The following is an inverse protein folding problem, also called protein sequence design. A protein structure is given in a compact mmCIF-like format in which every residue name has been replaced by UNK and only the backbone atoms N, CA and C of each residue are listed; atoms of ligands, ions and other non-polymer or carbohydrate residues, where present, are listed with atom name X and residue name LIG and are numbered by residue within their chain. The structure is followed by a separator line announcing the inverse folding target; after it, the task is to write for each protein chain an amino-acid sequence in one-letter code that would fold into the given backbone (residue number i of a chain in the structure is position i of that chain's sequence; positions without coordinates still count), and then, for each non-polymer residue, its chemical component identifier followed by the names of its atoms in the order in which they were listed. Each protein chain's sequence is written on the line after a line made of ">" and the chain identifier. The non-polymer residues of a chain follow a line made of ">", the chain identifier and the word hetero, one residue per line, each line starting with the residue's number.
data_IF_699541737223
#
_entry.id   IF_699541737223
#
_cell.length_a   1.000
_cell.length_b   1.000
_cell.length_c   1.000
_cell.angle_alpha   90.00
_cell.angle_beta   90.00
_cell.angle_gamma   90.00
#
_symmetry.space_group_name_H-M   'P 1'
#
loop_
_entity.id
_entity.type
_entity.pdbx_description
1 polymer ?
#
# COMPACT_ATOMS: atom_id res chain seq x y z
N UNK A 1 -4.45 16.94 13.35
CA UNK A 1 -5.94 17.69 13.29
C UNK A 1 -6.58 16.74 13.27
N UNK A 2 -8.05 16.48 13.59
CA UNK A 2 -8.97 15.24 13.54
C UNK A 2 -9.55 15.62 12.20
N UNK A 3 -9.62 14.52 11.01
CA UNK A 3 -10.51 14.74 9.72
C UNK A 3 -10.75 13.84 10.06
N UNK A 4 -12.01 13.36 9.36
CA UNK A 4 -12.73 11.85 8.96
C UNK A 4 -12.84 11.58 7.42
N UNK A 5 -12.68 10.22 7.42
CA UNK A 5 -11.97 10.29 6.12
C UNK A 5 -13.17 8.91 5.63
N UNK A 6 -13.64 8.93 4.76
CA UNK A 6 -14.32 8.12 3.84
C UNK A 6 -13.61 6.92 3.04
N UNK A 7 -13.23 6.16 3.19
CA UNK A 7 -12.03 4.71 2.43
C UNK A 7 -13.30 3.82 1.87
N UNK A 8 -12.83 3.67 0.52
CA UNK A 8 -13.65 2.64 -0.23
C UNK A 8 -12.57 1.84 -1.06
N UNK A 9 -12.56 0.63 -0.93
CA UNK A 9 -11.66 -0.61 -1.63
C UNK A 9 -12.57 -1.61 -2.74
N UNK A 10 -11.96 -1.57 -3.69
CA UNK A 10 -12.39 -2.09 -4.57
C UNK A 10 -11.18 -3.26 -5.43
N UNK A 11 -11.27 -4.64 -5.52
CA UNK A 11 -10.62 -5.71 -5.88
C UNK A 11 -11.50 -6.33 -7.41
N UNK A 12 -10.80 -6.60 -7.86
CA UNK A 12 -11.35 -7.44 -9.20
C UNK A 12 -9.92 -8.23 -9.84
N UNK A 13 -10.81 -9.97 -9.90
CA UNK A 13 -10.23 -10.56 -10.32
C UNK A 13 -9.84 -10.31 -12.26
N UNK A 14 -10.70 -9.92 -12.68
CA UNK A 14 -10.83 -9.78 -14.03
C UNK A 14 -10.58 -10.94 -14.97
N UNK A 15 -9.75 -11.37 -15.89
CA UNK A 15 -9.89 -12.49 -16.48
C UNK A 15 -8.41 -13.23 -16.04
N UNK A 16 -8.14 -13.29 -15.03
CA UNK A 16 -7.09 -13.41 -13.90
C UNK A 16 -7.63 -15.15 -13.70
N UNK A 17 -6.34 -15.86 -13.22
CA UNK A 17 -7.37 -16.71 -12.62
C UNK A 17 -6.98 -17.17 -10.98
N UNK A 18 -6.22 -16.29 -11.14
CA UNK A 18 -6.17 -16.20 -9.58
C UNK A 18 -6.24 -14.50 -9.16
N UNK A 19 -6.13 -14.03 -8.00
CA UNK A 19 -5.84 -12.45 -7.25
C UNK A 19 -4.35 -12.76 -6.82
N UNK A 20 -3.49 -11.65 -7.60
CA UNK A 20 -2.35 -11.79 -6.75
C UNK A 20 -2.15 -10.03 -6.14
N UNK A 21 -2.99 -9.29 -6.09
CA UNK A 21 -3.16 -7.77 -5.77
C UNK A 21 -3.71 -8.28 -3.62
N UNK A 22 -2.60 -7.40 -3.25
CA UNK A 22 -3.35 -7.49 -1.84
C UNK A 22 -3.46 -6.18 -0.98
N UNK A 23 -4.36 -6.07 -0.51
CA UNK A 23 -4.45 -4.47 0.41
C UNK A 23 -4.61 -4.59 1.82
N UNK A 24 -4.59 -3.48 2.21
CA UNK A 24 -4.58 -3.34 3.81
C UNK A 24 -5.43 -1.67 3.72
N UNK A 25 -6.81 -1.42 4.54
CA UNK A 25 -7.41 -2.55 5.26
C UNK A 25 -7.75 -3.67 4.28
N UNK A 26 -8.34 -5.08 4.50
CA UNK A 26 -8.62 -6.16 4.05
C UNK A 26 -10.34 -5.19 3.02
N UNK A 27 -10.47 -6.19 2.19
CA UNK A 27 -11.90 -5.42 1.58
C UNK A 27 -12.90 -5.82 2.59
N UNK A 28 -14.01 -4.79 2.57
CA UNK A 28 -14.51 -4.48 3.66
C UNK A 28 -14.67 -4.51 5.15
N UNK A 29 -13.27 -3.90 5.10
CA UNK A 29 -12.68 -3.70 6.44
C UNK A 29 -12.71 -2.19 6.96
N UNK A 30 -12.45 -1.31 5.99
CA UNK A 30 -12.15 -0.13 6.14
C UNK A 30 -12.65 0.44 6.87
N UNK A 31 -12.20 0.98 7.90
CA UNK A 31 -13.04 2.12 8.68
C UNK A 31 -12.68 3.78 9.05
N UNK A 32 -13.66 4.97 9.17
CA UNK A 32 -13.06 6.30 9.04
C UNK A 32 -11.79 6.86 10.26
N UNK A 33 -11.34 5.54 10.90
CA UNK A 33 -10.38 5.66 11.67
C UNK A 33 -9.14 5.09 11.31
N UNK A 34 -9.29 4.67 10.15
CA UNK A 34 -8.18 4.07 9.18
C UNK A 34 -6.86 5.24 9.08
N UNK A 35 -6.02 5.07 9.16
CA UNK A 35 -5.08 6.20 8.50
C UNK A 35 -4.28 5.30 7.56
N UNK A 36 -4.13 4.55 7.64
CA UNK A 36 -2.58 3.37 7.01
C UNK A 36 -3.42 2.62 5.63
N UNK A 37 -2.79 3.08 4.60
CA UNK A 37 -3.71 2.24 3.26
C UNK A 37 -2.48 1.77 2.61
N UNK A 38 -2.29 0.00 2.40
CA UNK A 38 -1.25 -0.39 1.49
C UNK A 38 -1.91 -0.89 0.07
N UNK A 39 -1.53 -1.05 -0.89
CA UNK A 39 -1.52 -1.75 -1.99
C UNK A 39 -0.86 -2.50 -2.44
N UNK A 40 -0.44 -4.18 -2.93
CA UNK A 40 0.71 -4.55 -3.51
C UNK A 40 -0.22 -5.51 -4.24
N UNK A 41 0.55 -5.12 -5.86
CA UNK A 41 0.32 -5.69 -7.13
C UNK A 41 1.29 -6.77 -7.44
N UNK A 42 1.30 -8.37 -7.31
CA UNK A 42 2.23 -9.50 -7.43
C UNK A 42 2.64 -9.88 -8.44
N UNK A 43 3.62 -10.11 -8.87
CA UNK A 43 4.07 -11.03 -10.06
C UNK A 43 4.63 -12.28 -10.08
N UNK A 44 4.77 -12.92 -10.45
CA UNK A 44 5.87 -14.44 -10.39
C UNK A 44 5.04 -15.89 -11.07
N UNK A 45 4.09 -15.66 -11.55
CA UNK A 45 4.00 -17.18 -12.07
C UNK A 45 2.96 -18.16 -10.63
N UNK A 46 2.35 -19.05 -10.78
CA UNK A 46 2.14 -20.29 -10.18
C UNK A 46 1.80 -19.74 -8.30
N UNK A 47 0.89 -18.59 -8.45
CA UNK A 47 0.71 -18.49 -6.93
C UNK A 47 1.47 -17.73 -5.98
N UNK A 48 2.74 -17.30 -6.66
CA UNK A 48 3.78 -16.62 -6.34
C UNK A 48 3.63 -15.59 -5.90
N UNK A 49 3.12 -14.68 -7.05
CA UNK A 49 2.41 -13.19 -6.79
C UNK A 49 1.20 -13.05 -5.67
N UNK A 50 0.66 -13.99 -5.78
CA UNK A 50 -0.19 -14.13 -4.58
C UNK A 50 0.57 -13.80 -3.34
N UNK A 51 1.70 -14.61 -2.81
CA UNK A 51 2.24 -14.92 -1.95
C UNK A 51 3.56 -13.71 -1.56
N UNK A 52 3.55 -13.01 -3.02
CA UNK A 52 4.77 -12.00 -2.68
C UNK A 52 3.98 -10.86 -1.99
N UNK A 53 2.59 -9.96 -3.20
CA UNK A 53 1.77 -9.50 -2.63
C UNK A 53 1.09 -9.54 -0.86
N UNK A 54 0.78 -10.46 -0.36
CA UNK A 54 0.07 -10.95 1.08
C UNK A 54 1.38 -10.66 2.22
N UNK A 55 2.37 -10.68 1.57
CA UNK A 55 3.96 -10.83 2.37
C UNK A 55 4.11 -9.55 3.03
N UNK A 56 4.56 -8.86 1.58
CA UNK A 56 4.81 -7.50 1.67
C UNK A 56 3.54 -6.80 2.50
N UNK A 57 2.38 -6.65 1.85
CA UNK A 57 1.55 -6.21 2.30
C UNK A 57 1.38 -6.50 3.71
N UNK A 58 1.36 -7.30 4.05
CA UNK A 58 0.42 -7.76 6.06
C UNK A 58 2.03 -7.71 6.78
N UNK A 59 3.63 -7.40 6.31
CA UNK A 59 4.34 -6.72 7.66
C UNK A 59 4.95 -5.63 7.21
N UNK A 60 4.48 -4.70 5.97
CA UNK A 60 4.64 -3.47 6.36
C UNK A 60 3.56 -2.71 7.45
N UNK A 61 2.02 -3.43 7.16
CA UNK A 61 1.02 -2.45 7.78
C UNK A 61 0.97 -3.02 9.13
N UNK A 62 1.65 -4.36 9.42
CA UNK A 62 1.81 -5.05 11.15
C UNK A 62 2.68 -4.09 11.65
N UNK A 63 3.74 -4.07 10.78
CA UNK A 63 4.90 -3.38 11.34
C UNK A 63 4.80 -1.64 11.68
N UNK A 64 4.13 -0.77 10.66
CA UNK A 64 3.94 0.38 11.34
C UNK A 64 2.69 0.56 11.93
N UNK A 65 1.47 -0.64 12.08
CA UNK A 65 0.82 -0.27 13.22
C UNK A 65 0.87 -0.64 14.66
N UNK A 66 2.20 -1.50 14.73
CA UNK A 66 2.80 -1.91 15.96
C UNK A 66 3.66 -0.68 16.52
N UNK A 67 4.15 -0.16 15.99
CA UNK A 67 4.98 1.24 16.52
C UNK A 67 4.26 2.50 16.18
N UNK A 68 3.81 2.48 15.59
CA UNK A 68 3.50 4.05 14.95
C UNK A 68 2.09 4.91 15.81
N UNK A 69 2.15 6.07 16.25
CA UNK A 69 1.46 6.01 17.25
C UNK A 69 0.62 7.63 16.01
N UNK A 70 -0.87 7.28 15.96
CA UNK A 70 -1.61 7.94 14.82
C UNK A 70 -1.32 9.68 14.98
N UNK A 71 -1.29 9.90 16.58
CA UNK A 71 -1.36 11.37 16.87
C UNK A 71 0.38 11.90 16.44
N UNK A 72 1.29 10.81 15.88
CA UNK A 72 2.38 11.71 15.70
C UNK A 72 2.64 11.48 13.76
N UNK A 73 3.73 12.27 13.47
CA UNK A 73 4.22 12.00 12.33
C UNK A 73 4.65 10.72 11.90
N UNK A 74 4.63 10.05 10.94
CA UNK A 74 5.17 8.93 10.61
C UNK A 74 6.56 9.23 10.18
N UNK A 75 8.22 8.66 11.08
CA UNK A 75 9.24 8.61 10.98
C UNK A 75 9.71 7.93 9.48
N UNK A 76 10.72 8.60 9.09
CA UNK A 76 11.46 8.09 8.01
C UNK A 76 11.78 7.01 8.47
N UNK A 77 12.75 6.58 9.49
CA UNK A 77 13.13 5.15 10.23
C UNK A 77 12.13 4.22 10.72
N UNK A 78 10.93 4.55 11.17
CA UNK A 78 9.98 3.22 10.73
C UNK A 78 9.21 3.06 9.56
N UNK A 79 9.30 3.89 8.50
CA UNK A 79 9.13 3.23 7.10
C UNK A 79 9.96 2.06 6.72
N UNK A 80 11.32 3.06 6.85
CA UNK A 80 12.44 1.73 6.65
C UNK A 80 12.40 0.91 7.11
N UNK A 81 12.45 0.54 8.22
CA UNK A 81 12.39 -0.51 9.24
C UNK A 81 11.59 -1.58 8.92
N UNK A 82 9.98 -0.79 8.72
CA UNK A 82 8.78 -1.84 7.98
C UNK A 82 9.36 -2.66 6.37
N UNK A 83 9.87 -1.78 5.40
CA UNK A 83 10.25 -2.06 4.47
C UNK A 83 11.60 -3.34 4.19
N UNK A 84 11.89 -2.81 5.52
CA UNK A 84 13.48 -3.92 5.35
C UNK A 84 12.76 -5.28 6.40
N UNK A 85 11.62 -4.87 6.85
CA UNK A 85 11.28 -6.02 7.48
C UNK A 85 10.68 -7.09 6.03
N UNK A 86 9.68 -6.29 5.27
CA UNK A 86 8.96 -7.06 4.14
C UNK A 86 9.88 -7.42 3.23
N UNK A 87 11.53 -6.64 3.01
CA UNK A 87 12.25 -7.90 2.29
C UNK A 87 12.77 -8.93 2.45
N UNK A 88 12.93 -8.83 3.86
CA UNK A 88 13.46 -9.93 4.76
C UNK A 88 12.11 -11.26 4.71
N UNK A 89 10.88 -10.91 4.95
CA UNK A 89 9.68 -11.86 4.95
C UNK A 89 10.05 -12.29 3.88
N UNK A 90 10.17 -11.52 2.70
CA UNK A 90 10.12 -12.43 1.09
C UNK A 90 10.84 -12.71 0.75
N UNK A 91 12.26 -12.01 1.24
CA UNK A 91 13.51 -13.09 0.87
C UNK A 91 13.54 -14.62 1.50
N UNK A 92 12.80 -14.71 3.09
CA UNK A 92 12.42 -16.00 3.59
C UNK A 92 11.65 -17.22 2.94
N UNK A 93 10.91 -16.67 2.06
CA UNK A 93 9.81 -17.34 1.09
C UNK A 93 10.46 -17.79 -0.28
N UNK A 94 11.64 -17.12 -0.65
CA UNK A 94 12.29 -17.21 -1.83
C UNK A 94 12.94 -18.83 -1.64
N UNK A 95 12.47 -19.74 -2.73
CA UNK A 95 13.23 -20.82 -2.85
C UNK A 95 14.40 -21.39 -3.90
N UNK A 96 14.78 -20.12 -3.70
CA UNK A 96 16.05 -20.27 -4.97
C UNK A 96 15.20 -20.55 -6.67
N UNK A 97 14.14 -20.75 -6.85
CA UNK A 97 13.89 -20.76 -8.67
C UNK A 97 14.14 -19.71 -9.15
N UNK A 98 14.40 -19.95 -11.14
CA UNK A 98 14.83 -18.91 -11.66
C UNK A 98 13.55 -18.02 -11.68
N UNK A 99 12.44 -18.19 -11.39
CA UNK A 99 11.58 -17.07 -11.31
C UNK A 99 11.11 -16.49 -9.94
N UNK A 100 11.58 -15.47 -9.53
CA UNK A 100 11.60 -14.97 -8.22
C UNK A 100 10.08 -14.46 -8.11
N UNK A 101 9.62 -14.43 -6.69
CA UNK A 101 8.27 -13.35 -6.86
C UNK A 101 9.06 -12.02 -6.69
N UNK A 102 7.97 -11.42 -6.85
CA UNK A 102 7.70 -9.84 -6.44
C UNK A 102 6.54 -9.30 -6.64
N UNK A 103 6.67 -8.23 -5.93
CA UNK A 103 5.31 -7.47 -5.90
C UNK A 103 5.73 -5.55 -6.04
N UNK A 104 4.95 -5.31 -6.26
CA UNK A 104 4.54 -3.67 -6.37
C UNK A 104 4.77 -3.22 -4.87
N UNK A 105 4.78 -1.94 -4.42
CA UNK A 105 3.98 -1.54 -2.88
C UNK A 105 3.60 -0.12 -3.63
N UNK A 106 2.36 -0.13 -3.18
CA UNK A 106 1.91 1.87 -2.05
C UNK A 106 1.65 1.95 -1.26
N UNK A 107 1.82 2.99 -0.78
CA UNK A 107 1.78 3.08 0.65
C UNK A 107 1.17 4.37 0.82
N UNK A 108 0.08 4.64 1.82
CA UNK A 108 -0.27 6.12 2.00
C UNK A 108 -0.18 6.16 3.45
N UNK A 109 0.03 6.62 4.45
CA UNK A 109 -0.16 6.99 5.69
C UNK A 109 -0.54 8.42 5.66
N UNK A 110 -1.67 8.49 6.38
CA UNK A 110 -2.34 9.83 6.88
C UNK A 110 -1.94 10.19 8.20
N UNK A 111 -1.32 11.49 8.74
CA UNK A 111 -1.19 11.78 10.17
C UNK A 111 -0.78 13.15 10.18
N UNK A 112 -0.90 13.31 11.81
CA UNK A 112 -0.98 14.43 12.17
C UNK A 112 -0.54 16.18 11.29
N UNK A 113 1.13 15.68 10.47
CA UNK A 113 1.49 16.56 9.65
C UNK A 113 1.01 16.60 8.07
N UNK A 114 0.06 15.74 8.02
CA UNK A 114 0.04 15.43 6.20
C UNK A 114 -0.53 14.73 6.49
N UNK A 115 0.24 13.33 5.06
CA UNK A 115 0.30 12.27 4.10
C UNK A 115 1.81 11.99 3.74
N UNK A 116 2.29 10.79 4.50
CA UNK A 116 3.37 10.25 3.94
C UNK A 116 2.76 9.17 2.20
N UNK A 117 3.52 9.30 1.01
CA UNK A 117 3.01 8.61 0.17
C UNK A 117 4.20 7.73 0.04
N UNK A 118 4.35 6.69 -0.29
CA UNK A 118 6.03 6.10 -0.81
C UNK A 118 4.84 4.60 -1.62
N UNK A 119 5.95 4.52 -2.76
CA UNK A 119 6.02 3.67 -3.93
C UNK A 119 6.85 2.58 -4.44
N UNK A 120 6.96 1.68 -4.99
CA UNK A 120 7.69 0.65 -5.92
C UNK A 120 6.89 0.28 -6.62
N UNK A 121 7.54 0.32 -8.15
CA UNK A 121 7.11 -0.42 -9.11
C UNK A 121 5.61 0.36 -9.80
N UNK A 122 5.00 0.33 -10.50
CA UNK A 122 4.04 0.83 -11.74
C UNK A 122 2.56 0.91 -11.36
N UNK A 123 2.20 0.29 -9.67
CA UNK A 123 1.23 0.74 -8.88
C UNK A 123 1.25 1.95 -8.31
N UNK A 124 0.27 2.80 -8.83
CA UNK A 124 0.03 4.42 -8.83
C UNK A 124 -0.88 4.82 -7.57
N UNK A 125 -0.52 6.09 -6.83
CA UNK A 125 -0.77 6.70 -5.99
C UNK A 125 -1.07 8.30 -6.68
N UNK A 126 -2.58 8.94 -6.67
CA UNK A 126 -3.41 9.81 -6.83
C UNK A 126 -3.84 10.83 -5.91
N UNK A 127 -3.63 11.82 -5.97
CA UNK A 127 -4.43 13.17 -5.11
C UNK A 127 -5.00 13.79 -5.90
N UNK A 128 -6.16 13.87 -5.75
CA UNK A 128 -7.22 14.23 -6.72
C UNK A 128 -7.79 15.37 -5.60
N UNK A 129 -7.97 16.37 -6.49
CA UNK A 129 -9.13 17.73 -5.90
C UNK A 129 -10.40 17.89 -6.67
N UNK A 130 -11.31 17.78 -5.75
CA UNK A 130 -12.81 17.95 -6.48
C UNK A 130 -13.14 19.38 -6.84
N UNK A 131 -13.64 19.33 -7.97
CA UNK A 131 -14.56 21.13 -8.58
C UNK A 131 -14.88 21.30 -7.67
N UNK A 132 -14.73 22.97 -7.62
CA UNK A 132 -15.11 23.97 -7.03
C UNK A 132 -16.28 25.20 -7.65
N UNK A 133 -16.38 26.35 -7.11
CA UNK A 133 -17.09 27.03 -7.69
C UNK A 133 -15.77 28.13 -8.90
N UNK A 134 -14.45 27.67 -8.15
CA UNK A 134 -13.52 28.90 -8.71
C UNK A 134 -12.71 27.68 -9.69
N UNK A 135 -12.69 26.31 -9.47
CA UNK A 135 -11.40 25.35 -10.04
C UNK A 135 -12.38 24.01 -10.45
N UNK A 136 -11.97 23.38 -11.44
CA UNK A 136 -12.44 22.50 -12.56
C UNK A 136 -11.54 21.22 -11.33
N UNK A 137 -12.29 20.29 -11.46
CA UNK A 137 -11.51 18.76 -10.84
C UNK A 137 -10.12 18.81 -11.67
N UNK A 138 -9.08 18.21 -11.13
CA UNK A 138 -7.88 18.43 -11.27
C UNK A 138 -6.88 17.08 -10.49
N UNK A 139 -6.22 16.59 -10.83
CA UNK A 139 -5.04 15.53 -10.19
C UNK A 139 -3.99 16.94 -9.42
N UNK A 140 -3.99 17.16 -8.71
CA UNK A 140 -2.74 17.45 -7.34
C UNK A 140 -1.14 16.96 -7.28
N UNK A 141 -1.50 15.60 -7.55
CA UNK A 141 -0.17 14.71 -7.18
C UNK A 141 -0.30 13.50 -7.94
N UNK A 142 0.19 12.56 -8.46
CA UNK A 142 0.83 11.41 -8.98
C UNK A 142 2.04 10.73 -8.40
N UNK A 143 2.38 9.80 -8.25
CA UNK A 143 3.44 8.69 -8.48
C UNK A 143 4.05 8.45 -10.26
N UNK A 144 5.22 8.62 -10.18
CA UNK A 144 5.58 8.28 -11.30
C UNK A 144 6.23 6.83 -11.35
N UNK A 145 5.86 6.06 -12.39
CA UNK A 145 6.29 4.50 -12.23
C UNK A 145 8.21 4.21 -12.50
N UNK A 146 8.17 3.23 -11.64
CA UNK A 146 9.55 2.61 -11.84
C UNK A 146 10.12 1.69 -12.97
#
# INVERSE_FOLDING_TARGET
>A
MKFKIKAYNLQELGQRTNQEDSLFPALGKSTSDDRLFVLCDGMGGHEKGEVASATVCETISGTILSEWNPNEALSDELFLQALSAAYDALDAKDNGEERKMGTTLTFLCLHTNGATVAHIGDSRVYQLRPASKKSPARIVFRTQDH
#
